data_IF_254504791107
#
_entry.id   IF_254504791107
#
_cell.length_a   1.000
_cell.length_b   1.000
_cell.length_c   1.000
_cell.angle_alpha   90.00
_cell.angle_beta   90.00
_cell.angle_gamma   90.00
#
_symmetry.space_group_name_H-M   'P 1'
#
loop_
_entity.id
_entity.type
_entity.pdbx_description
1 polymer ?
#
# COMPACT_ATOMS: atom_id res chain seq x y z
N UNK A 1 -13.32 -4.61 20.08
CA UNK A 1 -13.13 -4.91 18.49
C UNK A 1 -13.63 -3.95 17.76
N UNK A 2 -13.29 -3.42 16.81
CA UNK A 2 -13.70 -2.16 16.20
C UNK A 2 -12.72 -2.20 15.05
N UNK A 3 -12.65 -0.67 14.59
CA UNK A 3 -11.66 -0.35 13.63
C UNK A 3 -10.80 1.05 13.64
N UNK A 4 -9.79 1.08 13.36
CA UNK A 4 -8.98 2.72 13.09
C UNK A 4 -9.75 3.16 11.56
N UNK A 5 -10.06 4.02 11.42
CA UNK A 5 -9.77 5.25 10.04
C UNK A 5 -9.07 6.66 10.54
N UNK A 6 -8.42 6.64 9.51
CA UNK A 6 -7.45 7.74 9.61
C UNK A 6 -6.91 8.19 11.12
N UNK A 7 -6.18 7.49 11.51
CA UNK A 7 -5.63 7.51 12.69
C UNK A 7 -6.96 7.77 13.85
N UNK A 8 -8.24 7.41 13.73
CA UNK A 8 -9.52 7.97 15.05
C UNK A 8 -10.13 6.34 14.99
N UNK A 9 -10.14 6.03 16.26
CA UNK A 9 -10.49 4.33 16.55
C UNK A 9 -12.43 4.56 16.59
N UNK A 10 -13.09 3.55 16.13
CA UNK A 10 -14.11 3.45 16.19
C UNK A 10 -14.96 3.69 17.50
N UNK A 11 -14.45 3.54 18.26
CA UNK A 11 -14.57 3.25 19.95
C UNK A 11 -14.44 4.92 20.46
N UNK A 12 -13.33 5.68 19.80
CA UNK A 12 -13.57 7.13 20.35
C UNK A 12 -14.86 7.69 19.90
N UNK A 13 -15.61 7.37 18.54
CA UNK A 13 -16.46 7.75 17.97
C UNK A 13 -18.17 7.29 18.72
N UNK A 14 -18.03 7.13 19.91
CA UNK A 14 -18.75 6.10 20.41
C UNK A 14 -19.75 4.54 19.87
N UNK A 15 -18.73 3.97 19.04
CA UNK A 15 -19.08 2.63 18.16
C UNK A 15 -17.75 1.74 18.77
N UNK A 16 -19.09 0.93 18.50
CA UNK A 16 -18.67 -0.77 18.78
C UNK A 16 -18.87 -1.40 17.58
N UNK A 17 -17.59 -1.73 16.97
CA UNK A 17 -17.72 -2.33 15.06
C UNK A 17 -16.90 -4.04 15.55
N UNK A 18 -17.40 -4.45 14.44
CA UNK A 18 -16.82 -6.19 13.97
C UNK A 18 -16.91 -5.99 12.79
N UNK A 19 -16.35 -7.18 12.18
CA UNK A 19 -15.92 -7.26 10.62
C UNK A 19 -17.10 -8.74 10.27
N UNK A 20 -17.61 -8.53 9.07
CA UNK A 20 -19.06 -8.99 8.76
C UNK A 20 -18.41 -10.18 7.74
N UNK A 21 -17.22 -10.26 7.31
CA UNK A 21 -17.43 -11.46 6.48
C UNK A 21 -15.90 -10.86 5.97
N UNK A 22 -15.08 -11.95 5.30
CA UNK A 22 -13.32 -11.51 4.47
C UNK A 22 -13.70 -11.99 3.21
N UNK A 23 -13.23 -10.96 2.15
CA UNK A 23 -12.94 -11.34 0.56
C UNK A 23 -11.52 -12.05 0.67
N UNK A 24 -11.52 -13.42 0.56
CA UNK A 24 -10.45 -14.18 0.37
C UNK A 24 -9.79 -13.91 -0.75
N UNK A 25 -10.11 -13.22 -2.30
CA UNK A 25 -9.67 -12.68 -3.07
C UNK A 25 -10.37 -11.13 -3.34
N UNK A 26 -10.01 -10.09 -4.03
CA UNK A 26 -10.33 -9.09 -4.48
C UNK A 26 -11.44 -9.43 -5.77
N UNK A 27 -12.51 -8.59 -5.98
CA UNK A 27 -12.65 -8.57 -7.35
C UNK A 27 -12.33 -9.04 -8.37
N UNK A 28 -12.45 -9.85 -9.73
CA UNK A 28 -12.10 -9.75 -10.49
C UNK A 28 -12.02 -9.88 -11.91
N UNK A 29 -11.71 -8.89 -12.42
CA UNK A 29 -11.64 -8.08 -13.56
C UNK A 29 -11.46 -9.42 -14.78
N UNK A 30 -12.54 -10.66 -15.94
CA UNK A 30 -11.75 -11.18 -16.26
C UNK A 30 -12.19 -10.86 -18.10
N UNK A 31 -10.51 -11.01 -18.60
CA UNK A 31 -10.82 -10.07 -20.13
C UNK A 31 -11.02 -11.49 -20.99
N UNK A 32 -12.17 -11.59 -21.32
CA UNK A 32 -12.62 -12.63 -22.24
C UNK A 32 -13.31 -12.30 -23.26
N UNK A 33 -13.23 -13.14 -24.80
CA UNK A 33 -14.30 -12.74 -25.82
C UNK A 33 -14.59 -14.17 -26.16
N UNK A 34 -16.23 -13.48 -27.12
CA UNK A 34 -16.33 -14.44 -27.82
C UNK A 34 -16.34 -14.54 -29.13
N UNK A 35 -15.45 -15.82 -29.37
CA UNK A 35 -15.04 -15.57 -31.01
C UNK A 35 -16.18 -16.30 -31.96
N UNK A 36 -17.23 -16.01 -32.75
CA UNK A 36 -17.62 -16.78 -33.63
C UNK A 36 -16.96 -18.27 -34.26
N UNK A 37 -17.93 -19.08 -34.31
CA UNK A 37 -17.39 -20.81 -34.79
C UNK A 37 -16.60 -21.33 -33.81
N UNK A 38 -16.18 -20.65 -32.63
CA UNK A 38 -15.35 -21.44 -31.66
C UNK A 38 -16.54 -21.51 -30.60
N UNK A 39 -16.29 -23.07 -29.52
CA UNK A 39 -16.77 -23.19 -29.02
C UNK A 39 -16.02 -22.64 -27.34
N UNK A 40 -16.86 -22.35 -26.81
CA UNK A 40 -16.26 -21.33 -25.43
C UNK A 40 -15.72 -20.04 -25.05
N UNK A 41 -14.92 -19.92 -24.72
CA UNK A 41 -14.18 -18.06 -24.67
C UNK A 41 -12.91 -18.47 -24.84
N UNK A 42 -12.56 -17.22 -25.32
CA UNK A 42 -10.94 -16.71 -25.72
C UNK A 42 -10.83 -16.08 -24.42
N UNK A 43 -9.66 -16.82 -23.66
CA UNK A 43 -9.40 -15.92 -22.28
C UNK A 43 -8.06 -15.50 -22.30
N UNK A 44 -8.15 -13.89 -21.83
CA UNK A 44 -6.51 -13.43 -22.28
C UNK A 44 -6.15 -12.71 -20.75
N UNK A 45 -7.12 -13.68 -19.87
CA UNK A 45 -6.72 -13.90 -18.18
C UNK A 45 -7.74 -12.70 -17.48
N UNK A 46 -7.10 -12.45 -16.50
CA UNK A 46 -7.89 -11.65 -15.15
C UNK A 46 -7.09 -10.72 -14.38
N UNK A 47 -7.60 -9.46 -14.32
CA UNK A 47 -6.88 -8.61 -13.30
C UNK A 47 -7.62 -8.85 -12.10
N UNK A 48 -6.85 -7.90 -10.86
CA UNK A 48 -7.72 -7.76 -9.49
C UNK A 48 -8.26 -6.55 -9.71
N UNK A 49 -9.25 -6.44 -9.46
CA UNK A 49 -10.10 -5.49 -9.25
C UNK A 49 -10.27 -4.82 -7.57
N UNK A 50 -10.89 -4.01 -7.11
CA UNK A 50 -10.85 -3.07 -5.85
C UNK A 50 -11.56 -4.75 -5.34
N UNK A 51 -11.30 -4.00 -3.35
CA UNK A 51 -11.78 -4.63 -2.85
C UNK A 51 -12.70 -3.67 -1.50
N UNK A 52 -13.70 -4.92 -1.16
CA UNK A 52 -14.92 -4.72 -0.22
C UNK A 52 -14.74 -4.88 1.05
N UNK A 53 -14.90 -3.99 1.99
CA UNK A 53 -14.83 -4.45 3.68
C UNK A 53 -15.78 -3.87 4.32
N UNK A 54 -17.22 -5.01 4.55
CA UNK A 54 -17.57 -4.92 5.00
C UNK A 54 -17.88 -5.22 6.93
N UNK A 55 -17.96 -4.08 7.22
CA UNK A 55 -18.18 -4.13 9.11
C UNK A 55 -19.39 -3.14 9.81
N UNK A 56 -19.92 -4.54 10.21
CA UNK A 56 -21.11 -4.38 11.17
C UNK A 56 -21.00 -3.05 12.37
N UNK A 57 -21.59 -2.28 13.10
CA UNK A 57 -21.42 -1.36 13.80
C UNK A 57 -22.34 -0.62 14.68
N UNK A 58 -22.25 -0.80 15.82
CA UNK A 58 -23.35 -0.65 16.86
C UNK A 58 -23.32 1.00 17.93
N UNK A 59 -23.61 1.89 17.81
CA UNK A 59 -23.58 2.76 18.16
C UNK A 59 -23.85 2.99 19.95
N UNK A 60 -23.02 3.12 20.78
CA UNK A 60 -23.33 2.78 21.87
C UNK A 60 -24.54 3.57 22.95
N UNK A 61 -25.24 2.81 23.35
CA UNK A 61 -26.25 3.25 23.86
C UNK A 61 -25.96 5.13 24.86
N UNK A 62 -26.60 5.85 24.08
CA UNK A 62 -27.02 7.07 24.39
C UNK A 62 -28.21 7.66 25.34
N UNK A 63 -27.97 8.85 26.11
CA UNK A 63 -29.11 9.31 26.92
C UNK A 63 -30.12 9.50 26.15
N UNK A 64 -30.22 10.43 25.17
CA UNK A 64 -31.23 10.84 24.30
C UNK A 64 -31.25 10.14 22.83
N UNK A 65 -32.57 10.31 21.98
CA UNK A 65 -32.35 10.14 20.63
C UNK A 65 -31.38 11.21 20.00
N UNK A 66 -31.36 12.33 20.47
CA UNK A 66 -30.77 14.18 19.86
C UNK A 66 -29.36 13.17 20.35
N UNK A 67 -28.82 13.02 21.34
CA UNK A 67 -27.74 12.31 21.39
C UNK A 67 -27.16 11.21 20.65
N UNK A 68 -27.56 10.83 19.90
CA UNK A 68 -27.65 9.43 19.02
C UNK A 68 -27.67 9.89 17.88
N UNK A 69 -28.00 11.03 17.16
CA UNK A 69 -28.07 11.92 16.24
C UNK A 69 -26.70 12.81 16.03
N UNK A 70 -26.18 13.37 17.44
CA UNK A 70 -24.80 14.18 17.10
C UNK A 70 -23.80 13.24 16.98
N UNK A 71 -23.78 11.76 17.26
CA UNK A 71 -22.84 10.39 17.45
C UNK A 71 -22.75 10.61 15.97
N UNK A 72 -23.96 9.99 15.29
CA UNK A 72 -23.72 9.90 13.93
C UNK A 72 -23.19 10.87 13.26
N UNK A 73 -24.01 12.43 13.34
CA UNK A 73 -23.23 13.41 12.47
C UNK A 73 -22.00 13.63 12.87
N UNK A 74 -21.26 12.74 13.89
CA UNK A 74 -19.67 13.28 13.91
C UNK A 74 -19.17 12.17 13.44
N UNK A 75 -19.50 10.92 13.31
CA UNK A 75 -19.10 9.74 11.98
C UNK A 75 -19.38 10.28 11.33
N UNK A 76 -20.25 10.55 10.74
CA UNK A 76 -20.75 11.17 8.99
C UNK A 76 -19.29 12.14 8.64
N UNK A 77 -18.92 12.92 9.59
CA UNK A 77 -17.92 13.76 9.05
C UNK A 77 -16.83 13.29 9.49
N UNK A 78 -16.23 12.54 10.47
CA UNK A 78 -15.21 12.09 10.36
C UNK A 78 -14.57 10.55 8.99
N UNK A 79 -16.08 9.68 8.50
CA UNK A 79 -16.04 9.27 7.38
C UNK A 79 -16.07 9.92 5.97
N UNK A 80 -16.60 10.68 5.50
CA UNK A 80 -16.89 11.99 4.51
C UNK A 80 -15.98 11.40 3.74
N UNK A 81 -16.44 10.29 2.45
CA UNK A 81 -16.02 10.08 1.06
C UNK A 81 -15.39 10.66 0.22
N UNK A 82 -15.98 12.23 0.32
CA UNK A 82 -15.17 13.23 -0.67
C UNK A 82 -13.71 13.97 -0.23
N UNK A 83 -13.35 13.32 1.25
CA UNK A 83 -11.76 13.38 1.54
C UNK A 83 -10.80 12.50 0.81
N UNK A 84 -11.48 11.52 0.03
CA UNK A 84 -10.28 10.88 -0.77
C UNK A 84 -10.12 9.22 0.54
N UNK A 85 -9.10 8.56 -0.50
CA UNK A 85 -8.79 7.31 0.55
C UNK A 85 -7.88 7.90 1.72
N UNK A 86 -8.24 6.81 3.10
CA UNK A 86 -7.95 6.67 4.01
C UNK A 86 -7.27 5.42 4.51
N UNK A 87 -6.23 5.30 5.62
CA UNK A 87 -5.87 3.98 6.33
C UNK A 87 -6.78 3.40 6.87
N UNK A 88 -7.52 2.39 6.59
CA UNK A 88 -8.06 1.40 7.51
C UNK A 88 -7.93 0.51 8.00
N UNK A 89 -7.80 0.45 9.58
CA UNK A 89 -7.11 -0.75 10.01
C UNK A 89 -7.86 -1.50 10.82
N UNK A 90 -8.31 -2.81 10.68
CA UNK A 90 -9.21 -3.28 11.45
C UNK A 90 -8.91 -4.36 12.72
N UNK A 91 -9.45 -3.74 13.93
CA UNK A 91 -8.84 -4.58 15.07
C UNK A 91 -8.66 -6.56 14.81
N UNK A 92 -9.67 -7.10 13.99
CA UNK A 92 -9.58 -8.65 13.82
C UNK A 92 -8.56 -9.10 12.76
N UNK A 93 -7.68 -7.92 12.34
CA UNK A 93 -6.64 -7.82 11.21
C UNK A 93 -5.40 -6.97 11.76
N UNK A 94 -4.80 -6.95 12.74
CA UNK A 94 -4.09 -5.80 13.09
C UNK A 94 -2.63 -5.55 12.67
N UNK A 95 -2.55 -6.90 11.78
CA UNK A 95 -1.26 -6.24 11.18
C UNK A 95 -0.92 -5.76 9.73
N UNK A 96 -2.14 -5.71 9.53
CA UNK A 96 -1.78 -4.57 8.24
C UNK A 96 -3.21 -3.89 8.02
N UNK A 97 -2.50 -2.28 7.68
CA UNK A 97 -3.91 -1.43 6.85
C UNK A 97 -4.57 -1.67 5.36
N UNK A 98 -5.28 -0.95 5.24
CA UNK A 98 -6.06 -0.62 3.54
C UNK A 98 -6.34 0.41 3.38
N UNK A 99 -6.46 1.20 1.79
CA UNK A 99 -6.59 2.49 1.68
C UNK A 99 -7.93 2.24 1.09
N UNK A 100 -9.06 2.85 2.34
CA UNK A 100 -9.94 2.29 2.01
C UNK A 100 -10.87 3.99 2.27
N UNK A 101 -12.18 4.16 1.17
CA UNK A 101 -12.89 5.47 1.73
C UNK A 101 -14.27 4.67 2.11
N UNK A 102 -15.39 5.25 1.97
CA UNK A 102 -16.91 4.74 2.58
C UNK A 102 -17.64 4.79 0.74
N UNK A 103 -18.04 3.85 1.19
CA UNK A 103 -18.65 3.62 -0.72
C UNK A 103 -20.05 3.81 -0.87
N UNK A 104 -20.77 4.03 -0.02
CA UNK A 104 -22.44 3.60 -0.13
C UNK A 104 -23.31 4.35 0.74
N UNK A 105 -24.21 4.75 1.01
CA UNK A 105 -24.94 5.61 1.59
C UNK A 105 -25.56 4.20 3.25
N UNK A 106 -25.31 5.22 4.16
CA UNK A 106 -25.44 4.47 5.39
C UNK A 106 -26.24 4.88 6.19
N UNK A 107 -27.68 4.15 6.46
CA UNK A 107 -28.62 3.77 6.99
C UNK A 107 -28.36 3.65 8.19
N UNK A 108 -28.67 4.42 9.44
CA UNK A 108 -28.85 3.51 10.85
C UNK A 108 -30.22 3.70 11.41
N UNK A 109 -30.04 1.73 11.61
CA UNK A 109 -31.34 1.08 12.16
C UNK A 109 -31.61 1.45 13.41
N UNK A 110 -33.00 1.79 13.59
CA UNK A 110 -33.13 2.19 15.34
C UNK A 110 -33.27 1.17 15.95
N UNK A 111 -32.71 0.88 16.97
CA UNK A 111 -32.97 -0.61 17.47
C UNK A 111 -33.83 -0.18 18.99
N UNK A 112 -33.33 0.61 19.25
CA UNK A 112 -33.73 1.02 20.66
C UNK A 112 -33.84 2.82 20.70
N UNK A 113 -34.28 3.35 21.91
CA UNK A 113 -34.83 4.60 21.92
C UNK A 113 -33.42 5.56 22.02
N UNK A 114 -32.30 5.22 22.15
CA UNK A 114 -31.17 5.65 22.03
C UNK A 114 -29.77 4.60 21.69
N UNK A 115 -30.08 3.58 20.90
CA UNK A 115 -29.64 2.79 20.30
C UNK A 115 -29.81 2.65 18.83
N UNK A 116 -28.55 2.84 18.31
CA UNK A 116 -28.94 1.69 16.71
C UNK A 116 -27.55 1.19 16.11
N UNK A 117 -28.03 0.15 14.97
CA UNK A 117 -27.45 -0.49 14.05
C UNK A 117 -27.01 0.25 12.63
N UNK A 118 -26.13 0.01 12.13
CA UNK A 118 -25.99 0.50 10.66
C UNK A 118 -24.66 -0.87 10.35
N UNK A 119 -24.68 -0.37 9.06
CA UNK A 119 -23.33 -1.46 8.17
C UNK A 119 -22.67 -0.43 7.43
N UNK A 120 -20.92 -0.22 7.63
CA UNK A 120 -20.27 0.84 6.15
C UNK A 120 -19.51 -0.33 5.72
N UNK A 121 -19.54 -0.05 4.47
CA UNK A 121 -19.12 -0.50 3.60
C UNK A 121 -17.79 0.21 2.87
N UNK A 122 -16.48 -0.66 3.27
CA UNK A 122 -15.30 0.27 2.91
C UNK A 122 -14.82 0.13 1.23
N UNK A 123 -14.64 0.37 0.50
CA UNK A 123 -14.32 0.41 -0.88
C UNK A 123 -12.71 0.78 -0.79
N UNK A 124 -11.86 -0.06 -0.80
CA UNK A 124 -10.36 -0.29 -1.38
C UNK A 124 -10.35 -0.43 -2.70
N UNK A 125 -10.00 0.78 -3.35
CA UNK A 125 -9.70 0.65 -4.63
C UNK A 125 -8.19 0.45 -5.07
N UNK A 126 -7.38 -0.17 -4.11
CA UNK A 126 -6.17 -0.32 -4.06
C UNK A 126 -6.36 -1.94 -2.95
N UNK A 127 -6.77 -3.15 -3.93
CA UNK A 127 -7.37 -4.30 -3.42
C UNK A 127 -6.15 -4.98 -2.29
N UNK A 128 -5.14 -4.29 -2.12
CA UNK A 128 -4.09 -4.72 -1.27
C UNK A 128 -4.30 -4.21 0.20
N UNK A 129 -3.84 -4.89 1.32
CA UNK A 129 -3.64 -4.92 2.28
C UNK A 129 -1.87 -4.57 2.40
N UNK A 130 -1.56 -3.13 3.33
CA UNK A 130 -0.22 -2.99 3.55
C UNK A 130 0.00 -3.20 4.77
N UNK A 131 1.04 -4.27 4.97
CA UNK A 131 2.03 -3.87 6.43
C UNK A 131 2.20 -2.95 6.71
N UNK A 132 1.66 -2.66 8.44
CA UNK A 132 2.00 -1.66 9.85
C UNK A 132 3.07 -1.99 10.24
N UNK A 133 4.00 -2.73 10.53
CA UNK A 133 5.00 -2.96 10.84
C UNK A 133 5.91 -3.88 9.47
N UNK A 134 6.06 -2.56 8.87
CA UNK A 134 6.87 -2.70 7.41
C UNK A 134 8.51 -3.69 7.45
N UNK A 135 9.26 -4.44 6.94
CA UNK A 135 10.23 -5.34 6.52
C UNK A 135 11.05 -4.10 5.90
N UNK A 136 12.56 -3.78 6.37
CA UNK A 136 13.52 -2.89 5.91
C UNK A 136 14.91 -3.50 6.00
N UNK A 137 15.16 -3.12 4.58
CA UNK A 137 16.81 -4.02 4.39
C UNK A 137 17.77 -3.16 4.25
N UNK A 138 19.07 -2.97 4.65
CA UNK A 138 19.94 -2.16 4.82
C UNK A 138 21.46 -2.51 4.03
N UNK A 139 21.64 -2.82 2.94
CA UNK A 139 22.64 -3.07 1.95
C UNK A 139 23.73 -2.16 2.17
N UNK A 140 25.05 -2.27 2.54
CA UNK A 140 26.15 -1.61 2.57
C UNK A 140 27.48 -1.48 2.41
N UNK A 141 27.43 -2.74 1.19
CA UNK A 141 28.14 -2.89 0.46
C UNK A 141 27.95 -3.73 -0.85
N UNK A 142 29.08 -3.00 -2.05
CA UNK A 142 28.24 -3.82 -3.45
C UNK A 142 28.79 -5.25 -3.42
N UNK A 143 28.37 -6.03 -4.18
CA UNK A 143 28.17 -7.49 -4.23
C UNK A 143 27.03 -8.27 -4.64
N UNK A 144 26.90 -9.21 -4.03
CA UNK A 144 25.78 -10.51 -3.68
C UNK A 144 25.16 -10.41 -2.61
N UNK A 145 23.96 -10.34 -2.48
CA UNK A 145 23.05 -10.70 -1.27
C UNK A 145 22.12 -11.22 -1.06
N UNK A 146 21.49 -11.71 -0.61
CA UNK A 146 20.06 -12.64 -0.04
C UNK A 146 19.47 -11.69 0.80
N UNK A 147 18.16 -11.48 0.14
CA UNK A 147 17.21 -10.01 1.08
C UNK A 147 16.16 -11.37 1.17
N UNK A 148 15.89 -11.91 2.13
CA UNK A 148 14.17 -12.78 2.53
C UNK A 148 13.10 -11.96 3.23
N UNK A 149 12.33 -11.78 2.44
CA UNK A 149 11.53 -11.33 3.04
C UNK A 149 9.93 -12.30 3.52
N UNK A 150 9.47 -12.07 4.25
CA UNK A 150 8.91 -13.03 4.57
C UNK A 150 7.72 -12.41 5.28
N UNK A 151 7.13 -11.34 5.28
CA UNK A 151 5.98 -10.18 5.28
C UNK A 151 4.68 -10.33 3.85
N UNK A 152 3.69 -10.62 4.07
CA UNK A 152 3.02 -10.91 2.99
C UNK A 152 3.10 -12.16 2.15
N UNK A 153 1.71 -11.79 1.23
CA UNK A 153 1.59 -13.15 0.03
C UNK A 153 1.66 -13.70 -1.36
N UNK A 154 2.31 -11.86 -1.50
CA UNK A 154 2.34 -11.60 -2.94
C UNK A 154 3.22 -10.67 -3.24
N UNK A 155 3.69 -10.35 -4.20
CA UNK A 155 5.03 -9.82 -4.75
C UNK A 155 4.76 -8.15 -4.12
N UNK A 156 5.51 -7.50 -4.27
CA UNK A 156 5.45 -6.37 -3.68
C UNK A 156 6.51 -5.01 -4.69
N UNK A 157 5.80 -3.95 -4.29
CA UNK A 157 6.52 -2.63 -4.97
C UNK A 157 7.56 -2.36 -3.51
N UNK A 158 9.04 -2.34 -3.85
CA UNK A 158 9.35 -1.89 -3.14
C UNK A 158 10.25 -0.22 -2.75
N UNK A 159 10.55 0.36 -1.95
CA UNK A 159 10.96 1.28 -2.11
C UNK A 159 11.99 1.75 -1.74
N UNK A 160 13.39 1.98 -2.98
CA UNK A 160 14.45 2.30 -2.69
C UNK A 160 15.27 3.35 -2.43
N UNK A 161 15.98 3.51 -1.10
CA UNK A 161 17.06 4.82 -0.61
C UNK A 161 18.03 4.25 -1.38
N UNK A 162 18.76 4.58 -2.44
CA UNK A 162 19.69 4.61 -2.53
C UNK A 162 21.08 5.82 -2.27
N UNK A 163 22.72 5.54 -1.53
CA UNK A 163 23.29 6.66 -1.69
C UNK A 163 24.34 6.02 -2.47
N UNK A 164 25.13 7.40 -2.48
CA UNK A 164 26.47 7.09 -3.48
C UNK A 164 26.81 7.95 -3.97
N UNK A 165 27.98 7.96 -4.60
CA UNK A 165 28.27 8.85 -5.93
C UNK A 165 28.39 8.44 -7.34
N UNK A 166 27.73 9.35 -8.29
CA UNK A 166 27.57 8.98 -9.49
C UNK A 166 27.94 10.52 -10.28
N UNK A 167 29.20 10.61 -11.06
CA UNK A 167 29.69 11.83 -11.61
C UNK A 167 29.97 11.37 -13.42
N UNK A 168 30.22 10.26 -13.34
CA UNK A 168 29.67 9.18 -14.29
C UNK A 168 30.22 7.31 -14.10
N UNK A 169 29.88 7.27 -15.09
CA UNK A 169 29.07 5.74 -15.21
C UNK A 169 28.09 5.12 -14.56
N UNK A 170 27.49 4.17 -13.57
CA UNK A 170 26.26 3.73 -13.49
C UNK A 170 26.72 3.06 -11.94
N UNK A 171 25.30 2.60 -11.14
CA UNK A 171 25.43 1.64 -10.21
C UNK A 171 24.06 1.02 -10.70
N UNK A 172 24.25 -0.56 -10.92
CA UNK A 172 23.18 -1.30 -11.22
C UNK A 172 22.87 -1.89 -10.02
N UNK A 173 21.49 -1.89 -10.06
CA UNK A 173 20.60 -2.50 -8.67
C UNK A 173 19.65 -3.65 -9.68
N UNK A 174 20.55 -4.89 -9.36
CA UNK A 174 19.95 -6.25 -10.21
C UNK A 174 18.86 -6.68 -8.75
N UNK A 175 17.88 -7.14 -9.12
CA UNK A 175 16.80 -7.94 -8.39
C UNK A 175 16.05 -8.86 -8.57
N UNK A 176 16.57 -10.29 -8.44
CA UNK A 176 15.68 -11.42 -9.13
C UNK A 176 16.02 -11.70 -10.46
N UNK A 177 17.19 -10.87 -11.03
CA UNK A 177 17.46 -11.04 -12.33
C UNK A 177 16.83 -9.47 -13.26
N UNK A 178 16.28 -9.04 -12.78
CA UNK A 178 15.68 -7.84 -13.22
C UNK A 178 16.79 -6.73 -12.93
N UNK A 179 17.04 -5.87 -13.94
CA UNK A 179 18.26 -4.53 -13.59
C UNK A 179 17.15 -3.31 -13.46
N UNK A 180 17.66 -2.27 -12.68
CA UNK A 180 16.95 -1.19 -12.68
C UNK A 180 19.00 -0.22 -12.45
N UNK A 181 19.28 0.61 -13.77
CA UNK A 181 19.91 1.61 -13.79
C UNK A 181 20.27 2.67 -13.81
N UNK A 182 21.49 3.03 -12.36
CA UNK A 182 21.30 4.27 -12.18
C UNK A 182 22.97 5.02 -12.67
N UNK A 183 21.69 6.16 -13.59
CA UNK A 183 23.36 7.14 -14.38
C UNK A 183 23.60 8.12 -13.56
N UNK A 184 22.62 8.41 -12.59
CA UNK A 184 22.93 9.60 -11.94
C UNK A 184 23.09 10.95 -12.95
N UNK A 185 23.13 12.15 -12.78
CA UNK A 185 24.29 12.72 -11.39
C UNK A 185 23.87 12.13 -9.99
N UNK A 186 24.38 11.89 -8.83
CA UNK A 186 24.07 11.75 -7.88
C UNK A 186 25.34 11.98 -6.79
N UNK A 187 25.11 13.22 -5.77
CA UNK A 187 26.42 13.76 -5.01
C UNK A 187 26.32 12.71 -3.99
N UNK A 188 27.29 12.72 -3.06
CA UNK A 188 28.08 12.17 -1.85
C UNK A 188 26.54 12.33 -0.66
N UNK A 189 25.88 13.57 -0.70
CA UNK A 189 24.84 14.32 0.63
C UNK A 189 23.51 13.44 0.13
N UNK A 190 23.02 13.48 -1.02
CA UNK A 190 22.35 13.09 -2.10
C UNK A 190 21.50 11.53 -1.61
N UNK A 191 19.85 11.74 -1.34
CA UNK A 191 19.77 9.63 -1.35
C UNK A 191 18.82 10.08 -2.34
N UNK A 192 19.01 9.12 -3.54
CA UNK A 192 18.24 8.94 -4.69
C UNK A 192 17.03 8.05 -4.15
N UNK A 193 15.73 8.52 -3.65
CA UNK A 193 14.40 7.54 -3.43
C UNK A 193 13.80 6.67 -4.76
N UNK A 194 13.58 5.82 -4.94
CA UNK A 194 12.85 5.26 -6.07
C UNK A 194 11.64 4.64 -5.43
N UNK A 195 10.03 4.70 -5.77
CA UNK A 195 9.24 4.20 -5.90
C UNK A 195 8.76 3.26 -6.88
N UNK A 196 8.81 2.07 -6.50
CA UNK A 196 8.73 1.13 -7.83
C UNK A 196 7.21 1.08 -7.71
N UNK A 197 6.61 1.57 -6.84
CA UNK A 197 4.90 1.09 -6.98
C UNK A 197 4.23 2.38 -7.72
N UNK A 198 5.02 3.50 -7.39
CA UNK A 198 4.40 4.78 -7.73
C UNK A 198 5.03 5.29 -9.02
N UNK A 199 5.52 4.65 -9.83
CA UNK A 199 6.61 4.39 -10.45
C UNK A 199 7.28 5.95 -10.47
N UNK A 200 7.89 6.29 -9.11
CA UNK A 200 8.27 7.38 -9.35
C UNK A 200 9.72 7.64 -8.54
N UNK A 201 10.43 8.64 -8.96
CA UNK A 201 12.22 8.98 -8.51
C UNK A 201 12.24 10.21 -8.08
N UNK A 202 12.96 10.51 -6.90
CA UNK A 202 13.68 11.85 -6.63
C UNK A 202 14.81 12.22 -5.92
N UNK A 203 15.51 12.55 -5.98
CA UNK A 203 16.74 12.96 -5.46
C UNK A 203 16.11 14.44 -3.99
N UNK A 204 16.57 13.66 -3.03
CA UNK A 204 16.47 14.45 -1.77
C UNK A 204 17.72 14.65 -0.68
N UNK A 205 17.33 15.58 0.12
CA UNK A 205 18.89 16.08 0.98
C UNK A 205 18.96 14.63 2.06
N UNK A 206 19.74 14.50 2.74
CA UNK A 206 19.88 13.70 4.39
C UNK A 206 18.93 14.10 5.11
N UNK A 207 17.91 15.38 5.29
CA UNK A 207 16.66 15.73 5.83
C UNK A 207 15.62 15.13 4.90
N UNK A 208 15.65 14.54 4.26
CA UNK A 208 14.21 13.96 3.40
C UNK A 208 13.75 15.00 2.45
N UNK A 209 14.47 16.35 2.13
CA UNK A 209 13.99 17.49 1.39
C UNK A 209 14.05 16.98 -0.06
N UNK A 210 12.64 17.47 -0.78
CA UNK A 210 13.01 17.02 -2.57
C UNK A 210 13.95 17.89 -3.10
N UNK A 211 15.03 17.91 -3.15
CA UNK A 211 16.16 18.56 -3.97
C UNK A 211 15.79 18.62 -5.61
N UNK A 212 15.30 17.49 -6.36
CA UNK A 212 14.86 17.10 -7.38
C UNK A 212 14.34 16.42 -7.94
N UNK A 213 13.54 16.55 -9.51
CA UNK A 213 13.02 15.41 -9.68
C UNK A 213 14.44 14.01 -9.92
N UNK A 214 14.31 12.62 -9.53
CA UNK A 214 15.59 11.55 -9.85
C UNK A 214 14.93 11.05 -11.00
N UNK A 215 14.02 10.85 -11.74
CA UNK A 215 13.56 9.75 -12.56
C UNK A 215 14.71 10.09 -13.87
N UNK A 216 15.32 11.12 -14.49
CA UNK A 216 16.16 11.97 -15.35
C UNK A 216 17.66 10.79 -14.85
N UNK A 217 17.62 10.12 -13.35
CA UNK A 217 19.06 9.38 -12.75
C UNK A 217 18.44 8.36 -12.90
N UNK A 218 17.72 7.56 -13.44
CA UNK A 218 17.71 6.19 -14.28
C UNK A 218 17.64 6.33 -16.27
N UNK A 219 18.57 5.15 -16.56
CA UNK A 219 18.24 4.83 -17.48
C UNK A 219 16.86 4.55 -18.50
N UNK A 220 16.40 3.69 -17.73
CA UNK A 220 15.26 2.59 -18.18
C UNK A 220 14.58 3.22 -16.53
N UNK A 221 12.93 2.96 -17.32
CA UNK A 221 12.28 2.86 -16.15
C UNK A 221 11.65 1.14 -16.07
N UNK A 222 12.88 0.32 -15.35
CA UNK A 222 12.84 -1.18 -15.13
C UNK A 222 12.29 -1.16 -13.50
N UNK A 223 11.48 -1.10 -12.81
CA UNK A 223 10.99 -1.37 -11.12
C UNK A 223 11.03 -2.75 -10.78
N UNK A 224 12.09 -3.70 -10.78
CA UNK A 224 12.14 -4.82 -10.24
C UNK A 224 10.97 -4.77 -8.99
N UNK A 225 10.49 -5.94 -8.86
CA UNK A 225 9.51 -6.89 -7.33
C UNK A 225 10.78 -7.33 -6.44
N UNK A 226 10.30 -7.53 -5.18
CA UNK A 226 9.87 -8.33 -4.50
C UNK A 226 9.74 -9.09 -4.01
N UNK A 227 9.52 -10.21 -4.05
CA UNK A 227 9.14 -11.97 -4.21
C UNK A 227 8.95 -12.17 -2.51
N UNK A 228 7.69 -13.18 -2.26
CA UNK A 228 7.69 -13.23 -0.77
C UNK A 228 8.79 -14.54 -0.67
N UNK A 229 9.73 -14.53 0.09
CA UNK A 229 10.65 -14.99 0.57
C UNK A 229 11.69 -14.57 0.05
N UNK A 230 12.78 -15.76 -0.29
CA UNK A 230 14.38 -15.02 -0.99
C UNK A 230 14.34 -14.22 -1.89
N UNK A 231 15.00 -13.28 -2.17
CA UNK A 231 15.39 -12.40 -3.41
C UNK A 231 16.90 -12.21 -3.44
N UNK A 232 17.43 -12.40 -4.65
CA UNK A 232 18.65 -12.26 -4.94
C UNK A 232 18.96 -11.03 -5.08
N UNK A 233 19.82 -10.47 -4.49
CA UNK A 233 19.98 -8.75 -4.75
C UNK A 233 21.67 -8.95 -5.13
N UNK A 234 21.68 -8.29 -6.33
CA UNK A 234 23.79 -7.83 -6.80
C UNK A 234 23.83 -6.10 -6.82
N UNK A 235 24.43 -5.54 -6.63
CA UNK A 235 25.03 -4.24 -6.45
C UNK A 235 26.37 -4.25 -7.27
N UNK A 236 25.99 -3.40 -8.71
CA UNK A 236 27.67 -3.42 -9.20
C UNK A 236 27.51 -1.76 -9.60
N UNK A 237 29.03 -1.64 -9.37
CA UNK A 237 29.26 0.08 -9.41
C UNK A 237 30.12 -0.11 -10.94
N UNK A 238 29.92 0.57 -11.85
CA UNK A 238 30.70 0.75 -13.47
C UNK A 238 30.88 2.74 -13.42
N UNK A 239 32.67 2.12 -13.85
CA UNK A 239 33.27 3.60 -14.34
C UNK A 239 33.18 4.23 -12.78
N UNK A 240 33.14 5.70 -12.74
CA UNK A 240 33.42 6.02 -11.03
C UNK A 240 32.36 6.56 -10.41
N UNK A 241 31.83 5.67 -10.46
CA UNK A 241 30.24 5.63 -9.48
C UNK A 241 30.82 4.83 -8.43
N UNK A 242 30.55 5.33 -7.38
CA UNK A 242 30.71 4.76 -5.55
C UNK A 242 29.58 4.15 -5.04
N UNK A 243 29.04 2.96 -4.73
CA UNK A 243 28.11 2.86 -3.80
C UNK A 243 28.25 2.95 -2.31
N UNK A 244 27.13 3.92 -1.79
CA UNK A 244 27.71 3.70 -0.34
C UNK A 244 26.53 2.97 0.76
N UNK A 245 25.44 2.80 0.54
CA UNK A 245 24.27 2.56 1.11
C UNK A 245 23.06 2.20 0.02
N UNK A 246 22.26 1.06 0.48
CA UNK A 246 21.17 0.37 -0.54
C UNK A 246 19.99 0.81 0.96
N UNK A 247 19.12 1.40 1.74
CA UNK A 247 17.95 0.75 2.35
C UNK A 247 16.70 0.78 1.34
N UNK A 248 16.07 -0.66 1.70
CA UNK A 248 14.86 -0.72 1.04
C UNK A 248 13.75 -0.91 2.00
N UNK A 249 12.91 -0.63 1.71
CA UNK A 249 11.72 -0.68 2.46
C UNK A 249 10.97 -1.61 1.74
N UNK A 250 10.11 -2.80 2.09
CA UNK A 250 9.67 -3.92 1.37
C UNK A 250 8.74 -3.37 0.56
N UNK A 251 7.63 -2.57 1.26
CA UNK A 251 6.26 -3.05 0.91
C UNK A 251 5.28 -3.91 1.00
N UNK A 252 5.70 -5.02 1.97
CA UNK A 252 4.67 -5.97 2.40
C UNK A 252 3.77 -6.04 2.24
N UNK A 253 2.88 -6.54 1.35
CA UNK A 253 1.43 -6.52 1.19
C UNK A 253 0.80 -8.14 1.10
N UNK A 254 -0.50 -7.67 1.22
CA UNK A 254 -1.42 -8.96 0.76
C UNK A 254 -2.75 -9.17 0.22
N UNK A 255 -2.56 -10.25 -0.70
CA UNK A 255 -3.97 -9.75 -1.87
C UNK A 255 -5.22 -10.22 -1.19
#
# INVERSE_FOLDING_TARGET
MGFQYNGITSQSMSIKAHLTGWQMVPSLRSNTETVPGKAGLADFGADSGERYIDVACNVYPQKTFADMVAVLDQVAAWLDPTAGTKQLVLDDVPDRYFMARLSDTVDCERLLRAAGSFTLRFLCPDPYGYALDDETFTLSQAGEHEVEREIGNTDSEPVYSLQGTISSGALVLTTNGEALRVIGPLAAEEVLVIDTGMVTAKVTDSAGNTLRNGLPCLEELNFPVLRRGMNEMTITAEGDAVFTELHIQAKSRWR
#
